data_IF_208377812236
#
_entry.id   IF_208377812236
#
_cell.length_a   1.000
_cell.length_b   1.000
_cell.length_c   1.000
_cell.angle_alpha   90.00
_cell.angle_beta   90.00
_cell.angle_gamma   90.00
#
_symmetry.space_group_name_H-M   'P 1'
#
loop_
_entity.id
_entity.type
_entity.pdbx_description
1 polymer ?
#
# COMPACT_ATOMS: atom_id res chain seq x y z
N UNK A 1 -81.62 75.12 -121.29
CA UNK A 1 -80.77 75.44 -122.77
C UNK A 1 -79.56 74.35 -122.29
N UNK A 2 -79.12 73.18 -123.29
CA UNK A 2 -78.58 72.87 -124.08
C UNK A 2 -77.39 73.15 -124.07
N UNK A 3 -76.58 72.23 -123.62
CA UNK A 3 -75.89 71.68 -124.40
C UNK A 3 -74.32 71.73 -124.58
N UNK A 4 -73.36 70.47 -125.16
CA UNK A 4 -72.29 70.69 -126.08
C UNK A 4 -70.94 70.78 -125.33
N UNK A 5 -69.87 69.34 -125.14
CA UNK A 5 -69.08 68.94 -125.60
C UNK A 5 -67.50 69.67 -125.21
N UNK A 6 -66.41 68.84 -125.51
CA UNK A 6 -65.88 67.77 -125.95
C UNK A 6 -64.38 67.68 -125.55
N UNK A 7 -64.12 66.31 -125.05
CA UNK A 7 -62.71 65.39 -125.21
C UNK A 7 -60.97 66.53 -124.66
N UNK A 8 -60.59 65.27 -123.71
CA UNK A 8 -59.15 65.47 -124.17
C UNK A 8 -58.38 64.78 -122.95
N UNK A 9 -57.59 63.75 -123.74
CA UNK A 9 -57.15 62.82 -122.61
C UNK A 9 -55.24 63.07 -121.85
N UNK A 10 -55.29 62.65 -121.02
CA UNK A 10 -54.04 61.96 -120.47
C UNK A 10 -53.45 61.62 -119.09
N UNK A 11 -53.80 60.87 -118.28
CA UNK A 11 -53.29 60.24 -116.80
C UNK A 11 -51.85 60.82 -116.65
N UNK A 12 -51.69 61.83 -115.74
CA UNK A 12 -50.02 61.65 -114.72
C UNK A 12 -51.20 61.31 -113.50
N UNK A 13 -50.48 60.55 -112.82
CA UNK A 13 -50.25 60.38 -111.38
C UNK A 13 -49.17 59.75 -110.93
N UNK A 14 -48.19 60.06 -110.45
CA UNK A 14 -47.01 59.80 -110.05
C UNK A 14 -46.82 60.20 -108.84
N UNK A 15 -46.85 58.79 -107.62
CA UNK A 15 -46.40 59.47 -106.20
C UNK A 15 -46.69 57.31 -105.66
N UNK A 16 -46.28 57.41 -104.79
CA UNK A 16 -45.02 56.87 -104.27
C UNK A 16 -43.82 56.06 -103.71
N UNK A 17 -42.75 55.49 -104.19
CA UNK A 17 -42.12 54.06 -103.71
C UNK A 17 -41.14 54.13 -102.74
N UNK A 18 -41.30 55.35 -102.16
CA UNK A 18 -40.33 55.83 -101.08
C UNK A 18 -40.44 56.17 -99.72
N UNK A 19 -41.60 54.98 -98.84
CA UNK A 19 -41.91 55.13 -97.80
C UNK A 19 -41.48 53.70 -96.99
N UNK A 20 -40.86 52.65 -97.67
CA UNK A 20 -40.64 51.07 -96.87
C UNK A 20 -39.29 51.04 -96.60
N UNK A 21 -38.55 52.06 -96.74
CA UNK A 21 -36.82 51.54 -96.61
C UNK A 21 -36.59 52.35 -94.87
N UNK A 22 -37.30 53.87 -95.06
CA UNK A 22 -36.76 54.17 -93.69
C UNK A 22 -37.90 53.84 -92.14
N UNK A 23 -38.97 53.04 -92.54
CA UNK A 23 -39.51 52.26 -91.44
C UNK A 23 -39.09 51.38 -91.25
N UNK A 24 -38.03 50.09 -92.28
CA UNK A 24 -37.21 48.91 -91.83
C UNK A 24 -36.26 49.25 -90.82
N UNK A 25 -35.51 50.26 -91.01
CA UNK A 25 -34.11 50.49 -90.22
C UNK A 25 -34.43 51.19 -88.60
N UNK A 26 -35.80 52.37 -88.67
CA UNK A 26 -36.47 52.29 -87.37
C UNK A 26 -36.92 51.30 -86.64
N UNK A 27 -37.21 50.32 -87.50
CA UNK A 27 -37.74 48.65 -86.46
C UNK A 27 -36.99 48.13 -86.17
N UNK A 28 -35.74 48.27 -87.05
CA UNK A 28 -34.28 47.58 -86.58
C UNK A 28 -33.37 48.01 -85.73
N UNK A 29 -33.76 49.38 -85.86
CA UNK A 29 -33.09 50.40 -84.25
C UNK A 29 -34.02 49.86 -83.36
N UNK A 30 -35.05 49.67 -83.21
CA UNK A 30 -35.82 49.51 -82.01
C UNK A 30 -35.70 48.09 -81.29
N UNK A 31 -35.54 46.99 -82.25
CA UNK A 31 -35.07 45.52 -81.86
C UNK A 31 -33.67 45.53 -81.19
N UNK A 32 -33.20 46.16 -82.04
CA UNK A 32 -31.58 46.60 -80.85
C UNK A 32 -31.35 47.25 -79.80
N UNK A 33 -32.17 48.12 -80.06
CA UNK A 33 -32.29 48.73 -78.55
C UNK A 33 -33.15 48.30 -77.40
N UNK A 34 -33.92 47.18 -77.97
CA UNK A 34 -34.91 46.58 -77.07
C UNK A 34 -33.93 45.53 -76.39
N UNK A 35 -32.98 44.55 -77.38
CA UNK A 35 -31.69 43.71 -76.95
C UNK A 35 -30.71 44.52 -76.24
N UNK A 36 -30.56 45.81 -76.75
CA UNK A 36 -29.28 46.30 -75.73
C UNK A 36 -29.91 46.38 -73.83
N UNK A 37 -31.37 46.74 -74.04
CA UNK A 37 -31.53 46.92 -73.00
C UNK A 37 -31.93 45.80 -71.90
N UNK A 38 -32.34 44.40 -72.76
CA UNK A 38 -31.69 43.07 -72.23
C UNK A 38 -30.67 42.47 -71.80
N UNK A 39 -29.75 43.24 -72.62
CA UNK A 39 -28.73 42.81 -72.32
C UNK A 39 -28.19 43.60 -71.58
N UNK A 40 -28.11 45.18 -70.77
CA UNK A 40 -28.49 45.65 -69.50
C UNK A 40 -28.59 44.74 -68.48
N UNK A 41 -30.22 44.99 -68.70
CA UNK A 41 -30.97 44.01 -67.44
C UNK A 41 -30.26 42.72 -67.28
N UNK A 42 -29.93 42.02 -68.28
CA UNK A 42 -28.93 40.81 -67.52
C UNK A 42 -27.47 40.88 -66.72
N UNK A 43 -26.63 41.65 -67.45
CA UNK A 43 -25.67 42.33 -67.04
C UNK A 43 -25.46 42.69 -65.57
N UNK A 44 -26.78 43.87 -65.43
CA UNK A 44 -27.27 43.73 -63.60
C UNK A 44 -27.60 42.88 -62.93
N UNK A 45 -28.42 41.93 -63.68
CA UNK A 45 -28.60 40.28 -62.62
C UNK A 45 -27.80 40.10 -62.40
N UNK A 46 -26.66 39.64 -63.35
CA UNK A 46 -25.83 38.60 -63.57
C UNK A 46 -24.47 39.21 -62.42
N UNK A 47 -24.09 40.55 -62.22
CA UNK A 47 -23.20 41.46 -61.09
C UNK A 47 -24.54 41.43 -59.68
N UNK A 48 -25.20 41.66 -59.55
CA UNK A 48 -25.98 41.47 -58.54
C UNK A 48 -25.94 40.08 -58.11
N UNK A 49 -25.94 38.77 -58.88
CA UNK A 49 -25.57 37.31 -58.63
C UNK A 49 -24.14 37.06 -57.75
N UNK A 50 -23.18 37.97 -58.95
CA UNK A 50 -21.92 37.52 -58.79
C UNK A 50 -21.67 38.19 -57.04
N UNK A 51 -22.32 39.34 -57.13
CA UNK A 51 -22.00 39.83 -55.60
C UNK A 51 -22.39 39.35 -54.56
N UNK A 52 -23.82 38.54 -55.25
CA UNK A 52 -24.67 37.56 -53.97
C UNK A 52 -23.45 36.81 -53.32
N UNK A 53 -22.88 36.01 -54.75
CA UNK A 53 -22.57 34.66 -54.54
C UNK A 53 -20.92 34.87 -53.80
N UNK A 54 -20.23 36.26 -54.15
CA UNK A 54 -19.23 36.67 -53.21
C UNK A 54 -19.22 37.21 -51.69
N UNK A 55 -20.56 37.23 -51.60
CA UNK A 55 -20.60 37.77 -50.13
C UNK A 55 -20.66 36.33 -49.77
N UNK A 56 -21.81 35.61 -49.79
CA UNK A 56 -22.32 34.13 -49.78
C UNK A 56 -20.88 33.16 -49.33
N UNK A 57 -19.83 33.34 -50.35
CA UNK A 57 -18.25 32.58 -50.24
C UNK A 57 -17.63 33.19 -49.13
N UNK A 58 -17.57 34.36 -48.69
CA UNK A 58 -16.69 34.79 -47.71
C UNK A 58 -17.40 34.63 -46.83
N UNK A 59 -19.20 34.34 -46.03
CA UNK A 59 -19.52 34.04 -45.25
C UNK A 59 -19.68 32.71 -44.83
N UNK A 60 -19.27 31.31 -45.99
CA UNK A 60 -19.16 30.01 -46.11
C UNK A 60 -17.53 29.87 -45.69
N UNK A 61 -16.66 30.78 -46.53
CA UNK A 61 -15.12 30.81 -45.92
C UNK A 61 -14.90 30.97 -44.11
N UNK A 62 -15.29 32.50 -44.00
CA UNK A 62 -15.84 32.72 -42.21
C UNK A 62 -16.27 31.39 -41.40
N UNK A 63 -17.26 31.11 -41.35
CA UNK A 63 -17.86 29.65 -41.12
C UNK A 63 -16.82 28.13 -41.00
N UNK A 64 -16.50 28.46 -42.18
CA UNK A 64 -15.48 27.06 -42.53
C UNK A 64 -14.25 26.99 -41.20
N UNK A 65 -13.93 28.08 -41.70
CA UNK A 65 -12.38 29.11 -40.65
C UNK A 65 -12.73 28.58 -39.02
N UNK A 66 -14.21 28.92 -38.97
CA UNK A 66 -14.76 29.39 -37.06
C UNK A 66 -14.62 27.60 -37.08
N UNK A 67 -15.56 26.76 -37.70
CA UNK A 67 -15.89 25.62 -36.99
C UNK A 67 -14.65 24.39 -37.47
N UNK A 68 -13.60 25.05 -38.27
CA UNK A 68 -12.04 24.27 -38.28
C UNK A 68 -11.32 24.58 -36.68
N UNK A 69 -11.06 25.70 -36.31
CA UNK A 69 -10.84 26.01 -34.99
C UNK A 69 -11.42 25.44 -33.95
N UNK A 70 -12.85 25.12 -33.95
CA UNK A 70 -13.79 24.65 -32.97
C UNK A 70 -13.12 23.60 -32.87
N UNK A 71 -13.27 22.68 -33.89
CA UNK A 71 -12.96 21.11 -34.46
C UNK A 71 -11.36 21.27 -33.69
N UNK A 72 -10.70 21.96 -34.05
CA UNK A 72 -9.34 21.64 -33.52
C UNK A 72 -9.21 21.91 -32.00
N UNK A 73 -10.18 22.79 -31.39
CA UNK A 73 -10.18 22.74 -29.88
C UNK A 73 -11.02 21.63 -29.48
N UNK A 74 -12.02 21.15 -29.74
CA UNK A 74 -12.44 20.11 -29.26
C UNK A 74 -11.81 18.60 -29.23
N UNK A 75 -10.77 18.63 -30.46
CA UNK A 75 -10.19 17.35 -30.21
C UNK A 75 -8.61 17.97 -29.16
N UNK A 76 -8.38 18.91 -28.92
CA UNK A 76 -7.22 19.18 -28.46
C UNK A 76 -7.76 18.72 -26.67
N UNK A 77 -9.35 19.25 -25.91
CA UNK A 77 -9.68 18.82 -25.17
C UNK A 77 -10.10 17.58 -25.04
N UNK A 78 -10.18 16.83 -25.83
CA UNK A 78 -10.53 15.22 -25.85
C UNK A 78 -9.49 14.33 -25.78
N UNK A 79 -8.30 15.24 -26.44
CA UNK A 79 -6.95 14.69 -25.80
C UNK A 79 -6.46 14.77 -24.33
N UNK A 80 -6.78 15.68 -24.08
CA UNK A 80 -6.80 16.15 -22.43
C UNK A 80 -7.86 15.53 -21.45
N UNK A 81 -8.80 15.21 -22.29
CA UNK A 81 -9.38 14.67 -21.09
C UNK A 81 -8.97 12.73 -21.12
N UNK A 82 -8.08 12.04 -22.20
CA UNK A 82 -8.18 10.89 -22.12
C UNK A 82 -6.87 10.94 -21.49
N UNK A 83 -6.28 12.15 -21.32
CA UNK A 83 -4.78 12.12 -20.57
C UNK A 83 -4.87 12.22 -19.10
N UNK A 84 -6.27 13.01 -18.52
CA UNK A 84 -6.50 12.87 -17.29
C UNK A 84 -7.66 11.67 -16.83
N UNK A 85 -7.82 10.74 -17.42
CA UNK A 85 -8.13 9.90 -17.17
C UNK A 85 -7.52 8.54 -16.95
N UNK A 86 -6.72 8.41 -18.08
CA UNK A 86 -5.59 7.66 -18.13
C UNK A 86 -4.52 8.07 -16.48
N UNK A 87 -4.63 8.98 -16.03
CA UNK A 87 -3.53 9.46 -14.79
C UNK A 87 -4.61 8.87 -13.67
N UNK A 88 -6.25 9.70 -13.86
CA UNK A 88 -6.88 9.14 -12.67
C UNK A 88 -6.60 7.81 -12.51
N UNK A 89 -6.70 6.71 -13.59
CA UNK A 89 -6.48 5.09 -13.79
C UNK A 89 -5.39 4.36 -12.88
N UNK A 90 -4.59 5.66 -13.12
CA UNK A 90 -3.07 4.80 -12.62
C UNK A 90 -3.21 5.62 -11.11
N UNK A 91 -3.51 6.69 -10.74
CA UNK A 91 -3.57 6.97 -9.37
C UNK A 91 -4.56 6.32 -8.52
N UNK A 92 -5.47 5.42 -9.20
CA UNK A 92 -6.46 5.05 -8.78
C UNK A 92 -5.59 3.02 -8.12
N UNK A 93 -4.79 3.05 -9.05
CA UNK A 93 -4.32 1.64 -8.95
C UNK A 93 -3.15 1.70 -8.05
N UNK A 94 -2.44 2.41 -8.01
CA UNK A 94 -1.14 3.21 -6.53
C UNK A 94 -1.95 2.90 -5.60
N UNK A 95 -2.81 3.54 -5.31
CA UNK A 95 -3.76 3.86 -4.15
C UNK A 95 -4.47 2.51 -3.96
N UNK A 96 -4.64 1.69 -5.08
CA UNK A 96 -5.19 0.62 -4.60
C UNK A 96 -3.93 -0.62 -4.06
N UNK A 97 -2.70 -0.66 -4.43
CA UNK A 97 -1.89 -0.95 -4.22
C UNK A 97 -1.20 -0.53 -3.34
N UNK A 98 -0.98 0.78 -2.42
CA UNK A 98 -0.55 1.32 -1.05
C UNK A 98 -1.83 0.68 -0.39
N UNK A 99 -3.05 0.53 -0.19
CA UNK A 99 -4.14 0.21 0.51
C UNK A 99 -3.50 -1.58 1.30
N UNK A 100 -3.36 -2.14 -0.10
CA UNK A 100 -3.07 -3.40 -0.17
C UNK A 100 -1.67 -3.94 0.83
N UNK A 101 -0.37 -2.75 0.21
CA UNK A 101 0.83 -2.81 1.17
C UNK A 101 0.31 -2.19 2.90
N UNK A 102 -0.10 -1.32 2.98
CA UNK A 102 -0.37 -1.06 4.16
C UNK A 102 -0.91 -2.31 5.16
N UNK A 103 -2.16 -3.08 4.34
CA UNK A 103 -2.96 -3.99 5.47
C UNK A 103 -1.56 -4.91 5.59
N UNK A 104 -1.06 -5.56 4.76
CA UNK A 104 -0.03 -6.00 4.85
C UNK A 104 0.84 -5.64 5.71
N UNK A 105 1.80 -4.64 5.91
CA UNK A 105 2.59 -4.16 6.70
C UNK A 105 1.79 -4.07 8.11
N UNK A 106 0.75 -3.75 8.09
CA UNK A 106 -0.67 -3.96 9.57
C UNK A 106 -0.15 -5.17 10.26
N UNK A 107 -1.13 -5.98 9.28
CA UNK A 107 -0.92 -7.36 9.64
C UNK A 107 0.44 -7.92 10.13
N UNK A 108 1.80 -7.90 9.40
CA UNK A 108 3.20 -7.88 10.08
C UNK A 108 3.71 -7.34 11.49
N UNK A 109 3.50 -6.10 11.51
CA UNK A 109 3.53 -5.65 13.38
C UNK A 109 2.37 -5.95 13.63
N UNK A 110 1.51 -6.32 13.74
CA UNK A 110 0.30 -6.99 14.51
C UNK A 110 1.24 -8.37 14.74
N UNK A 111 1.27 -9.70 13.89
CA UNK A 111 1.98 -10.63 14.01
C UNK A 111 3.59 -10.53 14.89
N UNK A 112 4.74 -9.72 14.47
CA UNK A 112 5.89 -9.20 15.30
C UNK A 112 5.62 -9.01 16.32
N UNK A 113 4.86 -8.16 17.10
CA UNK A 113 3.84 -7.79 18.21
C UNK A 113 3.56 -9.35 19.16
N UNK A 114 2.81 -9.77 18.25
CA UNK A 114 2.06 -11.13 19.12
C UNK A 114 3.27 -11.98 19.40
N UNK A 115 4.75 -11.86 18.65
CA UNK A 115 5.58 -12.85 18.77
C UNK A 115 6.47 -12.37 19.78
N UNK A 116 6.40 -11.26 19.59
CA UNK A 116 7.50 -10.58 21.09
C UNK A 116 7.06 -10.85 21.68
N UNK A 117 5.58 -10.54 22.50
CA UNK A 117 4.92 -10.83 23.72
C UNK A 117 5.43 -11.89 23.95
N UNK A 118 5.10 -12.85 23.00
CA UNK A 118 4.98 -14.61 23.03
C UNK A 118 6.35 -15.01 23.95
N UNK A 119 7.64 -14.69 23.50
CA UNK A 119 9.03 -14.40 23.08
C UNK A 119 9.15 -13.80 24.64
N UNK A 120 8.70 -13.15 24.94
CA UNK A 120 9.40 -12.48 26.53
C UNK A 120 8.53 -12.95 27.57
N UNK A 121 7.18 -13.53 26.95
CA UNK A 121 6.66 -14.38 28.10
C UNK A 121 7.39 -15.51 28.82
N UNK A 122 7.65 -16.16 27.23
CA UNK A 122 8.73 -17.17 27.57
C UNK A 122 10.13 -17.29 28.41
N UNK A 123 10.67 -16.35 27.84
CA UNK A 123 11.78 -15.57 28.07
C UNK A 123 11.72 -15.79 29.93
N UNK A 124 10.57 -15.03 30.56
CA UNK A 124 10.41 -14.93 31.95
C UNK A 124 10.46 -15.67 32.32
N UNK A 125 9.27 -17.01 32.16
CA UNK A 125 9.44 -18.34 32.20
C UNK A 125 10.60 -19.03 32.70
N UNK A 126 11.74 -18.86 31.83
CA UNK A 126 12.43 -19.78 31.56
C UNK A 126 13.51 -19.33 32.58
N UNK A 127 13.95 -17.93 32.51
CA UNK A 127 14.45 -17.40 33.85
C UNK A 127 13.97 -17.70 35.37
N UNK A 128 13.12 -17.35 35.54
CA UNK A 128 12.40 -17.82 37.13
C UNK A 128 12.35 -19.45 37.01
N UNK A 129 11.87 -20.27 35.98
CA UNK A 129 12.54 -21.87 35.96
C UNK A 129 14.21 -22.01 36.23
N UNK A 130 14.82 -21.75 35.35
CA UNK A 130 16.53 -21.42 35.56
C UNK A 130 16.56 -21.32 37.16
N UNK A 131 16.44 -20.17 37.54
CA UNK A 131 16.51 -19.44 38.74
C UNK A 131 16.45 -20.41 39.70
N UNK A 132 14.65 -21.13 40.03
CA UNK A 132 14.73 -21.87 41.20
C UNK A 132 15.20 -23.53 40.82
N UNK A 133 15.82 -23.72 39.38
CA UNK A 133 16.98 -24.56 39.72
C UNK A 133 18.15 -24.70 39.93
N UNK A 134 18.78 -23.41 39.76
CA UNK A 134 19.97 -23.07 40.03
C UNK A 134 19.85 -22.79 41.82
N UNK A 135 18.97 -22.28 42.03
CA UNK A 135 18.63 -22.48 43.97
C UNK A 135 18.75 -24.11 44.28
N UNK A 136 17.54 -25.03 44.04
CA UNK A 136 17.29 -26.51 44.33
C UNK A 136 18.94 -27.35 44.19
N UNK A 137 19.42 -27.02 43.14
CA UNK A 137 20.95 -27.58 42.84
C UNK A 137 21.76 -26.82 43.96
N UNK A 138 21.79 -25.30 44.29
CA UNK A 138 22.81 -25.07 45.74
C UNK A 138 22.14 -25.37 46.79
N UNK A 139 20.86 -25.65 47.26
CA UNK A 139 20.79 -26.59 47.98
C UNK A 139 20.99 -28.10 48.62
N UNK A 140 21.12 -28.77 47.08
CA UNK A 140 21.20 -29.94 47.57
C UNK A 140 22.91 -30.67 47.35
N UNK A 141 23.47 -29.17 46.49
CA UNK A 141 25.10 -29.15 46.94
C UNK A 141 25.63 -29.06 48.42
N UNK A 142 24.82 -28.24 48.98
CA UNK A 142 25.16 -27.73 50.36
C UNK A 142 24.58 -29.04 51.51
N UNK A 143 23.31 -29.55 51.31
CA UNK A 143 22.65 -30.83 52.02
C UNK A 143 24.25 -32.15 51.77
N UNK A 144 24.46 -32.20 50.70
CA UNK A 144 25.77 -32.84 49.93
C UNK A 144 26.78 -33.51 50.57
N UNK A 145 27.51 -31.67 50.79
CA UNK A 145 28.51 -31.25 51.79
C UNK A 145 28.45 -31.65 53.07
N UNK A 146 27.19 -31.37 53.59
CA UNK A 146 26.85 -31.22 54.69
C UNK A 146 27.00 -33.15 55.35
N UNK A 147 26.27 -33.72 54.64
CA UNK A 147 26.14 -35.46 54.75
C UNK A 147 28.02 -35.95 54.67
N UNK A 148 28.68 -35.54 53.69
CA UNK A 148 30.28 -35.82 53.54
C UNK A 148 30.68 -35.45 54.42
N UNK A 149 30.30 -34.35 55.47
CA UNK A 149 31.61 -33.53 56.61
C UNK A 149 31.02 -34.75 57.79
N UNK A 150 29.84 -34.89 57.80
CA UNK A 150 28.90 -35.51 58.99
C UNK A 150 29.50 -37.31 58.93
N UNK A 151 29.94 -37.44 57.51
CA UNK A 151 29.87 -39.11 57.48
C UNK A 151 31.12 -39.46 57.25
N UNK A 152 32.37 -38.58 57.00
CA UNK A 152 33.37 -38.06 57.83
C UNK A 152 34.04 -38.25 59.02
N UNK A 153 33.49 -37.55 59.87
CA UNK A 153 33.06 -36.67 61.25
C UNK A 153 33.01 -38.59 62.13
N UNK A 154 31.68 -39.28 61.59
CA UNK A 154 31.15 -40.14 62.16
C UNK A 154 32.01 -41.70 62.06
N UNK A 155 32.89 -41.10 60.50
CA UNK A 155 33.53 -42.46 60.15
C UNK A 155 34.83 -42.49 60.99
N UNK A 156 35.52 -41.09 61.50
CA UNK A 156 36.65 -40.55 62.16
C UNK A 156 36.15 -41.30 63.87
N UNK A 157 35.32 -41.30 64.16
CA UNK A 157 34.44 -41.52 65.59
C UNK A 157 34.67 -43.19 65.88
N UNK A 158 34.06 -43.82 64.91
CA UNK A 158 33.91 -45.11 64.40
C UNK A 158 35.57 -46.15 64.52
N UNK A 159 36.52 -45.20 64.08
CA UNK A 159 37.84 -45.44 63.96
C UNK A 159 38.62 -45.60 65.20
N UNK A 160 38.02 -44.31 66.11
CA UNK A 160 38.57 -43.90 67.36
C UNK A 160 38.32 -44.63 68.14
N UNK A 161 36.70 -45.24 68.15
CA UNK A 161 36.67 -46.26 68.91
C UNK A 161 37.11 -47.39 68.65
N UNK A 162 37.35 -47.84 67.91
CA UNK A 162 37.92 -49.10 67.35
C UNK A 162 39.39 -49.51 68.02
N UNK A 163 40.06 -48.60 68.01
CA UNK A 163 41.00 -48.06 67.80
C UNK A 163 41.71 -48.13 69.52
N UNK A 164 40.69 -47.50 70.67
CA UNK A 164 40.52 -47.67 71.92
C UNK A 164 40.11 -48.95 72.33
N UNK A 165 39.37 -49.61 71.75
CA UNK A 165 38.84 -50.87 72.00
C UNK A 165 39.91 -52.07 71.75
N UNK A 166 40.92 -52.04 70.62
CA UNK A 166 41.49 -52.49 70.70
C UNK A 166 42.94 -52.44 71.44
N UNK A 167 43.04 -51.14 71.77
CA UNK A 167 44.56 -51.03 72.53
C UNK A 167 44.35 -50.81 74.33
N UNK A 168 42.90 -51.98 74.50
CA UNK A 168 42.51 -52.04 76.00
C UNK A 168 43.42 -53.45 76.46
N UNK A 169 44.26 -53.24 77.70
CA UNK A 169 45.14 -54.41 78.21
C UNK A 169 44.02 -55.14 79.04
N UNK A 170 45.00 -56.45 79.40
CA UNK A 170 44.53 -57.32 80.67
C UNK A 170 44.48 -55.75 81.88
N UNK A 171 45.34 -55.56 81.95
CA UNK A 171 45.83 -54.54 83.62
C UNK A 171 44.67 -53.84 83.35
N UNK A 172 43.77 -52.93 82.33
CA UNK A 172 43.02 -52.02 82.50
C UNK A 172 41.42 -52.68 82.42
N UNK A 173 41.46 -54.04 81.88
CA UNK A 173 40.55 -54.70 82.46
C UNK A 173 40.29 -55.02 83.78
N UNK A 174 41.51 -55.48 84.90
CA UNK A 174 41.42 -55.69 86.25
C UNK A 174 41.16 -54.36 86.40
N UNK A 175 41.80 -53.07 86.28
CA UNK A 175 41.60 -51.74 87.15
C UNK A 175 40.19 -51.46 86.94
N UNK A 176 39.40 -51.45 85.79
CA UNK A 176 38.25 -51.56 85.91
C UNK A 176 37.19 -52.37 86.92
N UNK A 177 37.49 -53.42 86.94
CA UNK A 177 36.60 -54.23 87.59
C UNK A 177 36.82 -53.89 89.62
N UNK A 178 37.83 -53.59 89.68
CA UNK A 178 38.01 -52.81 91.27
C UNK A 178 37.63 -52.13 92.01
N UNK A 179 36.48 -52.74 92.77
CA UNK A 179 35.74 -51.82 94.02
C UNK A 179 36.27 -51.03 95.02
N UNK A 180 37.42 -50.58 95.06
CA UNK A 180 37.73 -49.82 96.24
C UNK A 180 37.64 -48.31 95.80
N UNK A 181 38.34 -47.92 94.76
CA UNK A 181 38.90 -46.28 93.93
C UNK A 181 37.48 -46.14 92.53
N UNK A 182 37.37 -46.70 91.69
CA UNK A 182 36.20 -47.00 91.16
C UNK A 182 36.23 -46.11 90.26
N UNK A 183 37.75 -45.17 90.05
CA UNK A 183 38.18 -44.49 89.28
C UNK A 183 38.35 -44.74 87.68
N UNK A 184 38.95 -45.94 86.96
CA UNK A 184 38.50 -46.29 86.00
C UNK A 184 37.05 -46.47 85.42
N UNK A 185 36.24 -47.15 86.22
CA UNK A 185 35.13 -46.78 85.67
C UNK A 185 34.11 -45.89 85.68
N UNK A 186 34.85 -44.68 85.95
CA UNK A 186 33.99 -43.90 85.38
C UNK A 186 34.46 -42.90 84.71
N UNK A 187 35.82 -43.06 84.36
CA UNK A 187 36.77 -42.95 83.06
C UNK A 187 36.35 -43.38 81.74
N UNK A 188 35.46 -44.64 82.28
CA UNK A 188 34.92 -45.17 80.59
C UNK A 188 34.08 -44.84 80.93
N UNK A 189 32.98 -44.92 81.71
CA UNK A 189 31.66 -43.75 81.76
C UNK A 189 31.34 -42.68 80.80
N UNK A 190 32.77 -41.47 81.04
CA UNK A 190 32.38 -40.35 80.74
C UNK A 190 33.39 -40.46 79.56
N UNK A 191 34.17 -41.49 79.10
CA UNK A 191 34.49 -41.59 77.64
C UNK A 191 33.26 -42.86 76.24
N UNK A 192 32.58 -43.04 77.24
CA UNK A 192 30.96 -43.40 76.74
C UNK A 192 30.23 -42.20 76.18
N UNK A 193 30.26 -41.49 77.03
CA UNK A 193 29.07 -40.51 77.24
C UNK A 193 29.95 -39.76 76.19
N UNK A 194 31.03 -39.18 76.13
CA UNK A 194 31.39 -38.56 75.40
C UNK A 194 31.64 -38.69 73.90
N UNK A 195 31.36 -40.21 73.53
CA UNK A 195 31.03 -40.84 72.18
C UNK A 195 29.47 -40.89 71.88
N UNK A 196 29.22 -41.11 72.75
CA UNK A 196 27.49 -40.98 72.60
C UNK A 196 27.55 -39.59 71.95
N UNK A 197 27.82 -38.64 72.97
CA UNK A 197 27.58 -37.07 72.56
C UNK A 197 27.68 -36.68 71.31
N UNK A 198 28.91 -37.49 70.85
CA UNK A 198 29.99 -37.12 69.22
C UNK A 198 29.05 -37.77 68.19
N UNK A 199 28.21 -38.62 68.83
CA UNK A 199 27.62 -39.32 68.08
C UNK A 199 25.68 -38.45 67.54
N UNK A 200 25.41 -38.46 68.39
CA UNK A 200 24.21 -37.82 68.99
C UNK A 200 24.16 -35.82 67.81
N UNK A 201 25.88 -35.16 68.14
CA UNK A 201 25.74 -34.20 67.26
C UNK A 201 25.82 -34.23 66.13
N UNK A 202 26.76 -35.23 65.62
CA UNK A 202 26.46 -35.54 64.48
C UNK A 202 25.39 -36.52 63.36
N UNK A 203 24.83 -36.56 63.95
CA UNK A 203 23.78 -37.27 63.39
C UNK A 203 23.10 -36.32 63.09
N UNK A 204 22.92 -36.79 61.15
CA UNK A 204 22.19 -36.07 60.43
C UNK A 204 20.50 -36.16 60.76
N UNK A 205 19.64 -34.77 61.13
CA UNK A 205 18.13 -34.61 61.84
C UNK A 205 17.58 -34.72 59.98
N UNK A 206 17.16 -35.78 60.10
CA UNK A 206 16.10 -35.70 58.88
C UNK A 206 14.76 -35.08 59.38
N UNK A 207 14.82 -33.46 58.87
CA UNK A 207 13.43 -32.33 58.62
C UNK A 207 12.74 -33.55 58.23
N UNK A 208 11.80 -33.93 58.95
CA UNK A 208 10.25 -34.65 58.44
C UNK A 208 9.58 -33.42 58.04
N UNK A 209 9.35 -33.32 56.87
CA UNK A 209 8.84 -32.08 56.29
C UNK A 209 7.35 -32.64 56.08
N UNK A 210 7.04 -31.06 56.44
CA UNK A 210 5.05 -31.09 56.16
C UNK A 210 4.63 -31.64 55.06
#
# INVERSE_FOLDING_TARGET
>A
MRTILIFAVAATMAVPAWAANESREKQMLRRMQQQVQQLDQARAQAEQDKAAALADKETLEREASQLRAESGAAKRERAARGRLERELTAVRAELDALKAKLAETEKQLADSQAQQRTTSQTLAQTESAKKQSESQLAGTRQDLKQCQTHNGQLYGLGREMMDKYRDKTCQDALAQAEPFTGLKKVEVENLLEAWRDKLDRERLRVAEQP
#
